data_IF_755533971109
#
_entry.id   IF_755533971109
#
_cell.length_a   1.000
_cell.length_b   1.000
_cell.length_c   1.000
_cell.angle_alpha   90.00
_cell.angle_beta   90.00
_cell.angle_gamma   90.00
#
_symmetry.space_group_name_H-M   'P 1'
#
loop_
_entity.id
_entity.type
_entity.pdbx_description
1 polymer ?
#
# COMPACT_ATOMS: atom_id res chain seq x y z
N UNK A 1 8.42 16.40 19.01
CA UNK A 1 7.04 16.22 18.90
C UNK A 1 7.77 15.33 17.20
N UNK A 2 6.97 14.35 17.22
CA UNK A 2 7.45 13.18 16.03
C UNK A 2 6.73 13.88 14.67
N UNK A 3 7.37 13.32 14.01
CA UNK A 3 6.83 13.96 12.71
C UNK A 3 5.36 13.46 12.57
N UNK A 4 5.23 11.70 13.16
CA UNK A 4 4.16 11.83 12.97
C UNK A 4 2.96 11.90 13.40
N UNK A 5 2.75 12.96 14.03
CA UNK A 5 2.09 13.67 14.97
C UNK A 5 1.54 14.89 14.79
N UNK A 6 1.95 15.39 13.63
CA UNK A 6 1.57 16.15 12.40
C UNK A 6 0.35 16.02 11.47
N UNK A 7 0.54 14.51 10.95
CA UNK A 7 0.18 13.97 10.10
C UNK A 7 -1.57 13.76 9.98
N UNK A 8 -2.26 14.46 9.09
CA UNK A 8 -3.62 13.93 8.94
C UNK A 8 -3.92 13.68 7.34
N UNK A 9 -4.27 12.31 7.75
CA UNK A 9 -4.53 11.70 6.36
C UNK A 9 -5.11 12.97 5.32
N UNK A 10 -5.24 12.92 3.82
CA UNK A 10 -5.54 13.14 2.92
C UNK A 10 -6.98 12.72 2.97
N UNK A 11 -7.87 13.93 1.94
CA UNK A 11 -9.23 13.16 1.70
C UNK A 11 -9.00 11.84 0.87
N UNK A 12 -10.55 11.15 0.76
CA UNK A 12 -10.36 10.03 -0.10
C UNK A 12 -10.32 9.89 -1.04
N UNK A 13 -9.87 9.47 -2.25
CA UNK A 13 -9.63 9.17 -3.57
C UNK A 13 -10.88 8.26 -4.34
N UNK A 14 -10.94 8.35 -5.51
CA UNK A 14 -11.54 6.81 -6.05
C UNK A 14 -10.88 5.85 -5.62
N UNK A 15 -11.39 4.79 -5.46
CA UNK A 15 -10.61 3.59 -5.45
C UNK A 15 -11.98 2.44 -5.96
N UNK A 16 -11.49 1.27 -6.47
CA UNK A 16 -11.76 0.83 -7.39
C UNK A 16 -11.44 -0.97 -6.56
N UNK A 17 -12.62 -2.08 -7.05
CA UNK A 17 -12.36 -3.20 -6.79
C UNK A 17 -12.63 -4.40 -8.10
N UNK A 18 -12.06 -5.45 -7.79
CA UNK A 18 -12.50 -6.40 -8.94
C UNK A 18 -12.52 -7.50 -8.52
N UNK A 19 -13.54 -8.39 -9.00
CA UNK A 19 -13.36 -9.98 -8.72
C UNK A 19 -12.09 -10.61 -9.02
N UNK A 20 -11.14 -11.19 -8.47
CA UNK A 20 -10.38 -12.13 -9.25
C UNK A 20 -10.92 -13.93 -8.90
N UNK A 21 -10.29 -14.80 -9.69
CA UNK A 21 -10.72 -16.08 -9.64
C UNK A 21 -10.48 -16.71 -8.17
N UNK A 22 -11.53 -17.40 -7.29
CA UNK A 22 -11.97 -17.50 -6.32
C UNK A 22 -12.37 -16.64 -5.11
N UNK A 23 -11.81 -15.83 -3.64
CA UNK A 23 -12.57 -15.84 -2.34
C UNK A 23 -11.75 -13.97 -2.95
N UNK A 24 -10.38 -14.30 -3.43
CA UNK A 24 -9.92 -12.88 -3.76
C UNK A 24 -10.40 -11.99 -4.84
N UNK A 25 -10.16 -10.30 -4.31
CA UNK A 25 -10.68 -9.39 -4.86
C UNK A 25 -9.20 -8.54 -5.62
N UNK A 26 -9.07 -7.54 -6.12
CA UNK A 26 -8.22 -6.85 -6.42
C UNK A 26 -8.58 -5.22 -6.22
N UNK A 27 -7.78 -4.61 -4.65
CA UNK A 27 -8.22 -3.51 -4.67
C UNK A 27 -7.00 -2.40 -5.78
N UNK A 28 -8.09 -1.57 -6.02
CA UNK A 28 -7.35 -0.76 -6.92
C UNK A 28 -7.33 0.63 -6.46
N UNK A 29 -5.88 1.06 -6.55
CA UNK A 29 -6.22 2.83 -5.91
C UNK A 29 -5.09 3.12 -7.11
N UNK A 30 -5.42 4.67 -7.16
CA UNK A 30 -4.77 5.43 -8.51
C UNK A 30 -4.63 6.76 -7.70
N UNK A 31 -3.51 7.09 -7.78
CA UNK A 31 -2.47 8.36 -7.00
C UNK A 31 -2.00 9.15 -8.41
N UNK A 32 -2.16 10.39 -8.59
CA UNK A 32 -1.75 11.05 -9.26
C UNK A 32 -0.30 12.07 -8.08
N UNK A 33 0.88 11.25 -9.12
CA UNK A 33 2.26 12.09 -8.16
C UNK A 33 3.26 12.99 -9.07
N UNK A 34 3.37 14.44 -8.13
CA UNK A 34 4.06 15.52 -9.24
C UNK A 34 5.62 15.31 -8.74
N UNK A 35 5.70 13.92 -9.31
CA UNK A 35 7.16 13.50 -9.25
C UNK A 35 7.73 12.57 -10.81
N UNK A 36 8.65 12.81 -11.31
CA UNK A 36 8.88 12.12 -12.53
C UNK A 36 8.61 10.43 -12.14
N UNK A 37 8.28 9.37 -12.97
CA UNK A 37 8.45 8.17 -13.70
C UNK A 37 9.66 7.35 -12.82
N UNK A 38 10.98 8.46 -12.98
CA UNK A 38 12.18 7.98 -12.18
C UNK A 38 11.74 8.01 -11.21
N UNK A 39 12.20 8.90 -10.17
CA UNK A 39 11.81 9.08 -8.99
C UNK A 39 10.51 8.07 -8.36
N UNK A 40 9.80 8.06 -8.83
CA UNK A 40 8.26 7.16 -8.10
C UNK A 40 8.87 5.54 -8.44
N UNK A 41 9.68 5.24 -9.74
CA UNK A 41 9.92 3.94 -9.43
C UNK A 41 11.54 3.38 -8.47
N UNK A 42 11.84 4.48 -8.11
CA UNK A 42 13.12 4.14 -7.25
C UNK A 42 12.48 4.15 -6.50
N UNK A 43 11.45 5.05 -5.60
CA UNK A 43 10.92 4.80 -4.58
C UNK A 43 10.01 3.55 -4.37
N UNK A 44 9.59 2.81 -5.20
CA UNK A 44 9.46 1.17 -5.74
C UNK A 44 10.03 -0.07 -5.46
N UNK A 45 11.14 0.25 -5.75
CA UNK A 45 12.01 -0.54 -6.22
C UNK A 45 13.35 -1.01 -5.18
N UNK A 46 13.84 0.55 -4.77
CA UNK A 46 15.12 0.64 -3.54
C UNK A 46 14.45 -0.02 -2.64
N UNK A 47 15.05 -0.86 -1.43
CA UNK A 47 14.74 -1.29 -0.25
C UNK A 47 14.96 -0.11 0.44
N UNK A 48 15.94 0.95 0.68
CA UNK A 48 16.08 2.27 1.43
C UNK A 48 14.87 3.10 0.93
N UNK A 49 14.45 3.46 -0.11
CA UNK A 49 13.20 4.06 -0.18
C UNK A 49 12.05 3.46 0.52
N UNK A 50 12.12 2.21 0.05
CA UNK A 50 10.36 1.36 0.14
C UNK A 50 10.18 1.27 1.82
N UNK A 51 11.87 1.38 2.79
CA UNK A 51 11.88 1.33 4.37
C UNK A 51 11.26 2.95 4.94
N UNK A 52 11.18 3.69 4.30
CA UNK A 52 10.22 4.90 4.18
C UNK A 52 9.11 4.72 4.07
N UNK A 53 8.48 4.53 3.65
CA UNK A 53 6.91 4.78 2.97
C UNK A 53 5.99 3.15 3.04
N UNK A 54 6.60 2.13 2.61
CA UNK A 54 5.87 0.93 2.75
C UNK A 54 5.39 0.13 3.89
N UNK A 55 4.15 -0.34 3.63
CA UNK A 55 4.07 -1.54 4.92
C UNK A 55 4.36 -2.74 4.90
N UNK A 56 5.63 -2.81 4.48
CA UNK A 56 6.51 -3.85 4.12
C UNK A 56 8.14 -2.91 4.25
N UNK A 57 8.86 -4.55 4.31
CA UNK A 57 10.20 -4.14 4.34
C UNK A 57 10.61 -5.24 3.56
N UNK A 58 11.98 -4.82 2.42
CA UNK A 58 12.56 -6.31 1.67
C UNK A 58 14.28 -5.92 1.66
N UNK A 59 14.42 -7.37 1.64
CA UNK A 59 15.92 -7.66 1.93
C UNK A 59 16.77 -7.15 0.66
N UNK A 60 16.42 -6.69 -1.02
CA UNK A 60 16.74 -6.61 -2.18
C UNK A 60 16.34 -5.83 -2.56
N UNK A 61 16.72 -5.74 -4.10
CA UNK A 61 15.77 -4.75 -4.76
C UNK A 61 15.38 -5.18 -6.01
N UNK A 62 13.96 -4.61 -6.23
CA UNK A 62 12.19 -5.39 -7.09
C UNK A 62 12.93 -4.88 -8.20
N UNK A 63 13.58 -3.92 -8.61
CA UNK A 63 13.43 -3.70 -10.14
C UNK A 63 14.17 -4.67 -11.00
N UNK A 64 14.29 -5.96 -10.56
CA UNK A 64 14.92 -6.87 -11.57
C UNK A 64 13.66 -8.39 -11.53
N UNK A 65 13.46 -8.40 -12.90
CA UNK A 65 12.37 -9.75 -12.82
C UNK A 65 13.53 -10.66 -12.95
N UNK A 66 13.01 -11.62 -11.92
CA UNK A 66 13.18 -12.84 -11.28
C UNK A 66 14.36 -13.02 -10.44
N UNK A 67 14.50 -11.49 -9.64
CA UNK A 67 14.91 -11.09 -8.03
C UNK A 67 13.87 -12.06 -7.47
N UNK A 68 14.77 -12.86 -6.76
CA UNK A 68 14.29 -13.46 -5.20
C UNK A 68 14.23 -12.68 -3.78
N UNK A 69 14.08 -11.90 -3.23
CA UNK A 69 13.88 -10.75 -1.99
C UNK A 69 13.00 -11.58 -1.27
N UNK A 70 13.25 -11.49 0.87
CA UNK A 70 12.56 -11.79 1.37
C UNK A 70 11.84 -10.58 2.23
N UNK A 71 10.60 -10.65 1.67
CA UNK A 71 9.70 -9.50 2.09
C UNK A 71 8.88 -9.79 3.37
N UNK A 72 8.50 -8.79 4.06
CA UNK A 72 8.69 -8.52 5.59
C UNK A 72 7.19 -7.87 6.13
N UNK A 73 6.23 -8.00 5.75
CA UNK A 73 4.96 -7.14 6.42
C UNK A 73 4.76 -6.87 8.01
N UNK A 74 4.98 -5.65 8.13
CA UNK A 74 4.78 -4.94 9.67
C UNK A 74 3.89 -5.48 9.90
N UNK A 75 4.07 -6.34 11.36
CA UNK A 75 2.66 -6.72 12.01
C UNK A 75 3.01 -8.67 11.69
N UNK A 76 3.50 -8.89 10.61
CA UNK A 76 4.21 -10.10 10.21
C UNK A 76 5.32 -10.50 10.32
N UNK A 77 5.86 -10.96 11.77
CA UNK A 77 7.51 -11.42 11.74
C UNK A 77 7.81 -12.17 10.89
N UNK A 78 7.54 -13.35 9.95
CA UNK A 78 7.80 -14.10 9.48
C UNK A 78 7.92 -13.60 7.88
N UNK A 79 9.73 -13.42 7.68
CA UNK A 79 9.70 -13.02 6.36
C UNK A 79 8.76 -13.89 4.75
N UNK A 80 8.66 -13.58 3.77
CA UNK A 80 7.91 -14.57 3.14
C UNK A 80 9.05 -14.16 1.60
N UNK A 81 9.45 -15.29 1.22
CA UNK A 81 10.20 -15.00 -0.04
C UNK A 81 9.37 -15.19 -1.14
N UNK A 82 9.90 -13.92 -2.17
CA UNK A 82 8.77 -13.19 -2.83
C UNK A 82 9.87 -13.04 -4.25
N UNK A 83 9.46 -13.68 -5.33
CA UNK A 83 9.96 -13.43 -6.71
C UNK A 83 9.68 -12.11 -7.89
N UNK A 84 10.16 -11.53 -8.14
CA UNK A 84 9.58 -9.80 -8.76
C UNK A 84 9.18 -10.68 -10.31
N UNK A 85 7.99 -11.06 -10.44
CA UNK A 85 7.09 -12.10 -11.73
C UNK A 85 7.61 -10.61 -13.02
N UNK A 86 7.24 -9.34 -12.92
CA UNK A 86 7.52 -8.19 -13.88
C UNK A 86 7.91 -6.86 -12.88
N UNK A 87 9.13 -6.50 -14.31
CA UNK A 87 9.78 -5.43 -13.89
C UNK A 87 10.15 -4.75 -15.39
N UNK A 88 8.91 -4.13 -15.86
CA UNK A 88 9.49 -3.02 -16.69
C UNK A 88 9.28 -1.86 -16.60
N UNK A 89 10.63 -1.19 -16.37
CA UNK A 89 11.44 -0.30 -16.08
C UNK A 89 9.77 0.80 -16.45
N UNK A 90 9.79 1.86 -15.22
CA UNK A 90 9.41 3.06 -15.33
C UNK A 90 7.45 2.81 -16.05
N UNK A 91 7.17 1.26 -16.13
CA UNK A 91 5.94 1.26 -16.82
C UNK A 91 4.82 0.31 -15.61
N UNK A 92 5.58 -0.96 -15.80
CA UNK A 92 5.13 -1.92 -14.45
C UNK A 92 5.58 -2.88 -13.73
N UNK A 93 5.74 -2.62 -12.66
CA UNK A 93 6.04 -3.92 -11.62
C UNK A 93 5.45 -4.80 -10.67
N UNK A 94 5.43 -5.90 -10.90
CA UNK A 94 4.81 -7.21 -10.69
C UNK A 94 5.47 -7.90 -9.15
N UNK A 95 5.22 -8.30 -8.28
CA UNK A 95 5.62 -9.40 -6.81
C UNK A 95 4.35 -9.15 -6.57
N UNK A 96 4.38 -10.92 -5.70
CA UNK A 96 3.29 -11.27 -4.35
C UNK A 96 2.05 -10.77 -5.18
N UNK A 97 1.37 -10.87 -4.46
CA UNK A 97 -0.54 -10.41 -4.74
C UNK A 97 0.03 -8.55 -5.17
N UNK A 98 1.10 -7.98 -5.62
CA UNK A 98 1.00 -6.30 -5.99
C UNK A 98 1.52 -6.42 -7.34
N UNK A 99 0.48 -5.63 -7.54
CA UNK A 99 1.25 -4.70 -9.12
C UNK A 99 0.91 -3.62 -9.39
N UNK A 100 2.20 -2.20 -9.89
CA UNK A 100 2.42 -1.34 -10.05
C UNK A 100 2.22 -0.82 -11.23
N UNK A 101 1.51 0.15 -11.92
CA UNK A 101 1.61 0.74 -13.25
C UNK A 101 1.55 2.25 -13.43
N UNK A 102 2.41 2.30 -13.65
CA UNK A 102 3.24 3.77 -13.93
C UNK A 102 2.68 4.18 -15.20
N UNK A 103 2.37 5.57 -14.99
CA UNK A 103 1.77 6.61 -16.74
C UNK A 103 2.60 7.24 -16.15
N UNK A 104 3.01 8.12 -17.32
CA UNK A 104 4.04 9.48 -17.76
C UNK A 104 2.31 10.28 -17.49
N UNK A 105 2.49 11.71 -16.54
CA UNK A 105 1.30 12.49 -16.67
C UNK A 105 1.69 13.84 -16.50
N UNK A 106 1.98 14.49 -17.64
CA UNK A 106 2.60 15.76 -17.55
C UNK A 106 4.50 15.45 -17.11
N UNK A 107 4.70 16.56 -16.55
CA UNK A 107 5.70 16.09 -15.54
C UNK A 107 5.35 15.21 -14.06
N UNK A 108 4.84 14.62 -14.11
CA UNK A 108 4.23 13.96 -13.04
C UNK A 108 4.28 12.34 -13.13
N UNK A 109 3.96 11.65 -12.49
CA UNK A 109 3.41 10.25 -12.51
C UNK A 109 2.02 9.97 -11.67
N UNK A 110 1.41 9.08 -12.92
CA UNK A 110 0.15 8.03 -12.75
C UNK A 110 0.18 7.32 -11.73
N UNK A 111 0.15 6.29 -10.33
CA UNK A 111 0.60 5.48 -10.42
C UNK A 111 -0.36 4.65 -9.95
N UNK A 112 -0.78 3.66 -10.35
CA UNK A 112 -1.74 3.04 -9.79
C UNK A 112 -1.37 1.48 -9.39
N UNK A 113 -2.09 1.19 -8.21
CA UNK A 113 -1.79 -0.35 -7.42
C UNK A 113 -2.65 -1.13 -7.55
N UNK A 114 -2.40 -2.36 -7.51
CA UNK A 114 -3.44 -3.66 -7.94
C UNK A 114 -2.68 -4.45 -6.61
N UNK A 115 -3.60 -4.47 -5.87
CA UNK A 115 -3.22 -5.91 -4.48
C UNK A 115 -4.77 -6.99 -4.32
N UNK A 116 -3.94 -7.83 -4.12
CA UNK A 116 -4.69 -8.68 -4.37
C UNK A 116 -5.24 -9.16 -3.03
N UNK A 117 -6.77 -8.88 -2.34
CA UNK A 117 -6.77 -9.03 -1.19
C UNK A 117 -8.16 -9.87 -0.89
N UNK A 118 -8.72 -10.53 0.58
CA UNK A 118 -9.66 -10.52 0.77
C UNK A 118 -10.45 -9.70 1.09
N UNK A 119 -11.59 -9.95 0.17
CA UNK A 119 -12.68 -8.84 0.31
C UNK A 119 -13.24 -8.15 1.49
N UNK A 120 -13.65 -8.70 2.59
CA UNK A 120 -13.70 -8.75 3.92
C UNK A 120 -12.73 -7.43 4.63
N UNK A 121 -10.95 -7.07 4.38
CA UNK A 121 -10.72 -6.57 4.82
C UNK A 121 -10.25 -5.71 3.30
N UNK A 122 -10.79 -5.59 2.10
CA UNK A 122 -10.51 -4.50 1.27
C UNK A 122 -10.43 -2.97 1.73
N UNK A 123 -11.45 -2.33 2.49
CA UNK A 123 -11.55 -1.12 2.98
C UNK A 123 -10.33 -0.97 3.62
N UNK A 124 -10.17 -1.37 5.00
CA UNK A 124 -8.85 -1.31 5.68
C UNK A 124 -7.61 -1.90 4.67
N UNK A 125 -7.62 -2.37 4.00
CA UNK A 125 -6.49 -2.26 2.95
C UNK A 125 -6.32 -1.02 1.97
N UNK A 126 -7.31 -0.23 1.62
CA UNK A 126 -7.85 0.82 1.14
C UNK A 126 -6.85 2.01 2.01
N UNK A 127 -7.69 1.88 2.97
CA UNK A 127 -7.37 2.90 4.14
C UNK A 127 -5.72 2.98 4.69
N UNK A 128 -5.14 1.47 4.66
CA UNK A 128 -4.14 1.49 4.78
C UNK A 128 -2.68 1.91 3.75
N UNK A 129 -3.18 1.53 2.40
CA UNK A 129 -2.42 1.80 1.43
C UNK A 129 -2.61 3.64 0.90
N UNK A 130 -3.50 4.46 1.33
CA UNK A 130 -3.92 5.82 1.11
C UNK A 130 -2.87 6.50 1.78
N UNK A 131 -2.64 5.85 3.51
CA UNK A 131 -2.20 6.73 3.92
C UNK A 131 -0.75 6.55 3.51
N UNK A 132 -0.02 5.00 3.33
CA UNK A 132 1.28 5.16 2.27
C UNK A 132 1.49 6.04 1.41
N UNK A 133 0.86 6.22 0.73
CA UNK A 133 0.72 7.07 -0.74
C UNK A 133 0.57 8.45 -0.31
N UNK A 134 0.03 8.50 0.85
CA UNK A 134 0.72 10.19 1.71
C UNK A 134 2.03 10.45 2.38
N UNK A 135 1.95 9.38 2.63
CA UNK A 135 3.41 9.16 3.06
C UNK A 135 4.51 9.18 1.88
N UNK A 136 4.36 8.31 1.15
CA UNK A 136 5.09 8.39 -0.26
C UNK A 136 5.14 9.94 -1.07
N UNK A 137 4.45 10.32 -1.30
CA UNK A 137 4.34 11.64 -1.51
C UNK A 137 5.00 12.73 -0.97
N UNK A 138 5.29 12.95 0.72
CA UNK A 138 6.16 13.11 1.53
C UNK A 138 7.39 12.79 0.77
N UNK A 139 7.49 11.45 0.80
CA UNK A 139 9.23 10.94 1.12
C UNK A 139 9.78 11.82 -0.77
N UNK A 140 8.87 11.84 -1.66
CA UNK A 140 9.32 12.05 -2.80
C UNK A 140 9.50 13.50 -2.67
N UNK A 141 8.83 14.04 -2.21
CA UNK A 141 9.06 15.80 -1.71
C UNK A 141 10.53 16.05 -1.11
N UNK A 142 10.66 15.23 -0.73
CA UNK A 142 12.10 15.43 0.20
C UNK A 142 12.11 15.69 1.74
N UNK A 143 10.64 15.20 2.36
CA UNK A 143 9.98 15.62 3.67
C UNK A 143 9.33 14.23 4.24
N UNK A 144 10.45 13.51 4.10
CA UNK A 144 10.49 11.93 5.09
C UNK A 144 9.76 12.23 6.48
N UNK A 145 9.17 11.24 6.66
CA UNK A 145 7.93 11.28 7.88
C UNK A 145 8.56 10.29 8.54
N UNK A 146 8.42 8.92 7.61
CA UNK A 146 8.30 7.28 7.97
C UNK A 146 7.58 6.85 7.88
N UNK A 147 7.34 5.50 7.64
CA UNK A 147 6.51 4.85 7.66
C UNK A 147 4.76 4.73 8.57
N UNK A 148 3.91 4.38 8.17
CA UNK A 148 2.91 4.98 9.14
C UNK A 148 1.46 3.52 8.50
N UNK A 149 1.71 2.99 9.35
CA UNK A 149 0.53 1.57 8.97
C UNK A 149 0.25 0.90 10.26
N UNK A 150 -0.44 -0.35 10.42
CA UNK A 150 -1.02 -1.28 10.99
C UNK A 150 -1.46 -0.28 11.97
N UNK A 151 -1.23 -0.62 13.56
CA UNK A 151 -1.89 -0.17 14.90
C UNK A 151 -1.32 1.71 15.18
N UNK A 152 -0.05 2.03 14.07
CA UNK A 152 0.09 3.29 14.27
C UNK A 152 -0.82 4.13 13.70
N UNK A 153 -1.04 3.99 12.01
CA UNK A 153 -2.29 4.39 11.33
C UNK A 153 -3.43 4.48 12.05
N UNK A 154 -4.14 3.33 12.98
CA UNK A 154 -5.06 3.46 13.84
C UNK A 154 -4.84 4.65 14.80
N UNK A 155 -4.04 4.96 14.99
CA UNK A 155 -4.23 5.98 16.27
C UNK A 155 -5.06 7.33 15.16
N UNK A 156 -4.60 8.08 14.10
CA UNK A 156 -5.23 8.94 13.77
C UNK A 156 -6.89 9.27 13.62
N UNK A 157 -7.30 10.11 13.99
CA UNK A 157 -8.79 9.93 13.67
C UNK A 157 -9.26 10.04 12.15
N UNK A 158 -8.42 10.65 11.44
CA UNK A 158 -8.46 10.46 9.50
C UNK A 158 -8.78 8.78 9.54
N UNK A 159 -8.64 7.57 10.05
CA UNK A 159 -8.41 6.40 9.91
C UNK A 159 -10.02 5.97 9.63
N UNK A 160 -10.90 6.25 10.33
CA UNK A 160 -11.87 5.82 11.07
C UNK A 160 -12.49 6.64 9.59
N UNK A 161 -12.38 7.26 9.17
CA UNK A 161 -13.24 8.15 8.28
C UNK A 161 -13.06 7.71 7.22
N UNK A 162 -11.42 7.29 6.85
CA UNK A 162 -10.65 6.55 5.59
C UNK A 162 -11.87 5.51 5.35
N UNK A 163 -11.68 4.66 6.37
CA UNK A 163 -12.53 2.70 6.63
C UNK A 163 -13.03 3.49 6.10
N UNK A 164 -14.41 4.28 6.73
CA UNK A 164 -15.72 3.57 6.35
C UNK A 164 -16.25 4.56 4.86
N UNK A 165 -15.69 5.69 5.32
CA UNK A 165 -15.30 6.11 3.35
C UNK A 165 -15.29 4.99 2.01
N UNK A 166 -14.11 4.17 2.22
CA UNK A 166 -13.77 3.34 1.46
C UNK A 166 -14.86 2.01 1.96
N UNK A 167 -15.51 1.57 3.01
CA UNK A 167 -16.33 0.94 2.62
C UNK A 167 -17.48 1.41 2.37
N UNK A 168 -18.18 2.44 2.02
CA UNK A 168 -19.23 2.92 1.51
C UNK A 168 -18.86 2.74 -0.14
N UNK A 169 -17.74 3.17 -1.01
CA UNK A 169 -17.23 3.16 -1.40
C UNK A 169 -17.70 1.85 -2.38
N UNK A 170 -16.85 0.75 -1.33
CA UNK A 170 -17.28 -0.45 -1.61
C UNK A 170 -18.40 -1.12 -1.40
N UNK A 171 -19.18 -0.99 -0.94
CA UNK A 171 -20.30 -1.66 -0.63
C UNK A 171 -20.20 -2.77 0.38
N UNK A 172 -19.09 -2.67 1.13
CA UNK A 172 -18.95 -3.94 2.16
C UNK A 172 -19.14 -3.11 3.54
N UNK A 173 -19.38 -4.25 4.28
CA UNK A 173 -19.03 -3.84 5.94
C UNK A 173 -17.93 -4.05 6.39
N UNK A 174 -17.46 -3.13 7.53
CA UNK A 174 -16.43 -3.30 8.01
C UNK A 174 -16.33 -4.72 9.13
N UNK A 175 -15.06 -5.05 9.31
CA UNK A 175 -15.41 -6.15 9.95
C UNK A 175 -15.24 -5.64 11.65
N UNK A 176 -15.65 -6.42 12.38
CA UNK A 176 -15.33 -5.76 13.85
C UNK A 176 -14.24 -5.87 13.87
N UNK A 177 -13.48 -4.63 14.32
CA UNK A 177 -11.77 -4.69 15.29
C UNK A 177 -12.10 -4.51 17.09
N UNK A 178 -11.11 -5.29 17.62
CA UNK A 178 -10.13 -6.27 17.59
C UNK A 178 -11.29 -7.48 17.16
N UNK A 179 -11.03 -8.79 15.93
CA UNK A 179 -11.26 -9.80 15.70
C UNK A 179 -11.68 -10.65 17.05
N UNK A 180 -12.78 -10.92 17.30
CA UNK A 180 -13.21 -11.86 18.43
C UNK A 180 -12.39 -13.43 18.28
N UNK A 181 -11.26 -12.80 19.06
CA UNK A 181 -10.05 -14.29 19.64
C UNK A 181 -11.35 -15.52 19.40
N UNK A 182 -10.76 -16.49 18.10
CA UNK A 182 -11.58 -17.76 18.04
C UNK A 182 -11.88 -18.54 19.45
N UNK A 183 -12.88 -18.66 19.54
CA UNK A 183 -13.40 -19.04 20.85
C UNK A 183 -12.61 -20.62 20.61
N UNK A 184 -12.11 -21.02 21.17
CA UNK A 184 -11.12 -22.34 21.57
C UNK A 184 -12.96 -23.11 21.81
N UNK A 185 -13.51 -24.10 21.09
CA UNK A 185 -14.47 -24.72 21.30
C UNK A 185 -13.20 -25.99 21.69
N UNK A 186 -14.36 -26.10 23.13
CA UNK A 186 -13.76 -27.08 24.16
C UNK A 186 -14.17 -28.48 23.72
#
# INVERSE_FOLDING_TARGET
>A
MTAHAEYTPSPTHVAQMCKKEGPNWSLILVRELRHSPDKVWEALTDPAQLREWAPFVVDGNLGTVGATVNLTWVGRPTPQETTVMRADALEVLEYNDIRWELEPLGSGTRLTLWHNIDRRFIAWGAAGWHICFDVLERLLAGEPIGPIFGAEAMKFDGWQRLTAEYAKQFGVELPNWPPKAAQKRE
#
